data_IF_737413681358
#
_entry.id   IF_737413681358
#
_cell.length_a   1.000
_cell.length_b   1.000
_cell.length_c   1.000
_cell.angle_alpha   90.00
_cell.angle_beta   90.00
_cell.angle_gamma   90.00
#
_symmetry.space_group_name_H-M   'P 1'
#
loop_
_entity.id
_entity.type
_entity.pdbx_description
1 polymer ?
#
# COMPACT_ATOMS: atom_id res chain seq x y z
N UNK A 1 11.76 -2.44 23.42
CA UNK A 1 11.53 -1.16 23.13
C UNK A 1 13.21 -0.50 22.87
N UNK A 2 12.35 0.90 22.70
CA UNK A 2 13.35 2.33 22.38
C UNK A 2 13.34 2.97 23.75
N UNK A 3 14.93 2.84 23.88
CA UNK A 3 15.14 3.98 24.96
C UNK A 3 15.07 5.40 25.35
N UNK A 4 14.94 6.15 23.62
CA UNK A 4 14.67 7.28 23.29
C UNK A 4 13.90 7.39 21.99
N UNK A 5 12.77 8.08 22.07
CA UNK A 5 12.45 8.29 20.59
C UNK A 5 12.33 10.33 20.96
N UNK A 6 12.57 10.77 19.83
CA UNK A 6 12.60 12.16 19.37
C UNK A 6 11.85 12.77 18.37
N UNK A 7 10.29 13.09 18.53
CA UNK A 7 9.85 13.07 17.67
C UNK A 7 9.94 14.82 16.77
N UNK A 8 9.84 14.87 15.58
CA UNK A 8 10.10 15.71 14.76
C UNK A 8 8.84 16.24 14.04
N UNK A 9 8.01 17.06 13.70
CA UNK A 9 7.19 17.36 13.46
C UNK A 9 6.98 18.62 11.69
N UNK A 10 6.25 18.09 10.85
CA UNK A 10 5.81 19.46 10.00
C UNK A 10 7.83 19.52 9.47
N UNK A 11 8.25 18.60 8.98
CA UNK A 11 9.85 18.69 8.56
C UNK A 11 9.63 18.31 6.80
N UNK A 12 10.51 19.38 6.91
CA UNK A 12 11.03 20.22 5.14
C UNK A 12 11.99 18.93 4.49
N UNK A 13 11.74 18.79 3.01
CA UNK A 13 12.84 17.94 2.40
C UNK A 13 13.84 18.63 2.67
N UNK A 14 14.42 19.58 2.33
CA UNK A 14 15.20 20.68 2.71
C UNK A 14 15.95 20.52 4.48
N UNK A 15 15.50 19.95 5.35
CA UNK A 15 15.95 19.97 6.65
C UNK A 15 16.74 18.58 6.64
N UNK A 16 16.06 17.65 5.96
CA UNK A 16 16.44 16.08 6.14
C UNK A 16 18.18 15.87 6.09
N UNK A 17 18.44 16.52 5.47
CA UNK A 17 20.08 16.09 5.49
C UNK A 17 20.59 16.49 6.26
N UNK A 18 20.40 17.79 7.29
CA UNK A 18 20.87 18.30 8.51
C UNK A 18 20.31 17.41 9.47
N UNK A 19 18.86 16.93 9.28
CA UNK A 19 18.97 16.06 10.29
C UNK A 19 19.40 14.58 10.95
N UNK A 20 19.64 14.33 9.61
CA UNK A 20 20.04 12.79 9.22
C UNK A 20 21.37 12.88 9.86
N UNK A 21 22.41 14.16 9.21
CA UNK A 21 24.07 13.96 9.64
C UNK A 21 24.04 14.30 11.09
N UNK A 22 23.22 15.18 11.62
CA UNK A 22 23.15 15.65 13.17
C UNK A 22 22.70 13.58 13.93
N UNK A 23 21.94 13.09 13.33
CA UNK A 23 21.76 11.72 13.96
C UNK A 23 22.73 10.63 13.96
N UNK A 24 23.19 11.10 12.87
CA UNK A 24 24.60 9.78 12.61
C UNK A 24 26.30 10.61 13.27
N UNK A 25 26.36 12.06 13.24
CA UNK A 25 27.19 12.33 13.86
C UNK A 25 27.75 12.19 15.34
N UNK A 26 26.17 12.75 15.95
CA UNK A 26 26.25 12.93 17.39
C UNK A 26 26.29 11.74 18.23
N UNK A 27 26.45 10.10 17.62
CA UNK A 27 26.36 8.87 18.67
C UNK A 27 27.97 8.25 18.27
N UNK A 28 28.79 8.96 17.60
CA UNK A 28 29.65 7.90 17.04
C UNK A 28 29.55 6.68 16.79
N UNK A 29 30.82 5.67 16.38
CA UNK A 29 30.69 4.37 15.49
C UNK A 29 29.18 3.17 16.22
N UNK A 30 29.70 2.90 17.68
CA UNK A 30 28.59 2.13 17.87
C UNK A 30 27.36 2.59 18.24
N UNK A 31 27.04 4.00 18.62
CA UNK A 31 26.02 4.74 18.76
C UNK A 31 24.87 4.51 17.20
N UNK A 32 25.71 4.52 16.56
CA UNK A 32 24.47 4.65 14.77
C UNK A 32 24.27 3.15 14.61
N UNK A 33 24.79 1.93 15.35
CA UNK A 33 23.98 1.00 14.85
C UNK A 33 22.83 0.30 15.76
N UNK A 34 22.80 1.21 16.94
CA UNK A 34 21.53 1.55 17.71
C UNK A 34 20.58 2.40 17.46
N UNK A 35 20.76 3.42 16.16
CA UNK A 35 19.70 4.88 15.91
C UNK A 35 19.06 4.25 14.81
N UNK A 36 17.97 4.42 14.91
CA UNK A 36 16.60 4.32 13.58
C UNK A 36 16.15 5.47 13.28
N UNK A 37 15.97 5.78 12.16
CA UNK A 37 14.88 7.34 11.61
C UNK A 37 13.48 6.49 10.68
N UNK A 38 12.58 6.81 11.68
CA UNK A 38 11.29 6.37 11.09
C UNK A 38 10.28 7.54 10.58
N UNK A 39 9.95 7.75 9.23
CA UNK A 39 9.30 8.31 8.33
C UNK A 39 7.86 8.05 8.21
N UNK A 40 7.38 8.47 9.16
CA UNK A 40 5.63 8.95 8.80
C UNK A 40 5.03 10.10 8.26
N UNK A 41 3.67 10.12 8.59
CA UNK A 41 3.11 10.71 7.74
C UNK A 41 1.86 10.88 7.37
N UNK A 42 1.39 11.07 5.91
CA UNK A 42 0.13 10.87 5.32
C UNK A 42 -0.02 10.86 3.90
N UNK A 43 1.28 11.18 2.98
CA UNK A 43 1.91 10.99 1.94
C UNK A 43 3.32 10.40 1.66
N UNK A 44 2.54 9.43 1.04
CA UNK A 44 2.95 8.88 0.33
C UNK A 44 4.48 8.76 -0.83
N UNK A 45 3.99 9.90 -1.40
CA UNK A 45 4.97 10.13 -1.99
C UNK A 45 6.26 11.17 -1.43
N UNK A 46 5.86 12.17 -0.76
CA UNK A 46 6.96 12.92 0.32
C UNK A 46 7.09 12.34 1.37
N UNK A 47 7.03 11.09 1.93
CA UNK A 47 7.63 9.80 3.02
C UNK A 47 8.86 8.77 1.51
N UNK A 48 8.41 8.85 0.32
CA UNK A 48 9.70 8.52 -0.52
C UNK A 48 10.43 9.41 -0.50
N UNK A 49 10.25 10.56 -0.88
CA UNK A 49 11.28 11.57 -1.32
C UNK A 49 11.97 11.85 -0.16
N UNK A 50 11.96 11.69 1.35
CA UNK A 50 12.40 12.00 2.78
C UNK A 50 13.56 10.55 2.56
N UNK A 51 12.49 10.06 2.53
CA UNK A 51 13.58 8.40 2.96
C UNK A 51 15.32 8.36 1.48
N UNK A 52 14.55 9.06 0.71
CA UNK A 52 15.73 8.83 -0.98
C UNK A 52 16.63 10.07 0.05
N UNK A 53 16.21 11.50 0.31
CA UNK A 53 17.40 12.16 0.71
C UNK A 53 18.03 12.13 1.96
N UNK A 54 17.18 11.10 3.02
CA UNK A 54 18.17 10.82 4.17
C UNK A 54 18.86 9.64 4.01
N UNK A 55 18.89 8.85 3.04
CA UNK A 55 19.95 7.65 2.26
C UNK A 55 21.19 8.37 1.91
N UNK A 56 21.04 9.19 0.61
CA UNK A 56 21.84 10.26 0.25
C UNK A 56 22.54 11.09 1.02
N UNK A 57 22.17 11.30 2.65
CA UNK A 57 22.64 12.40 3.92
C UNK A 57 24.03 11.33 4.31
N UNK A 58 23.66 10.07 4.11
CA UNK A 58 24.25 9.23 4.88
C UNK A 58 25.92 9.33 4.52
N UNK A 59 26.66 9.23 5.66
CA UNK A 59 28.04 8.93 5.32
C UNK A 59 29.10 7.83 6.14
N UNK A 60 29.26 6.59 4.94
CA UNK A 60 30.16 5.12 5.59
C UNK A 60 31.27 5.50 6.32
N UNK A 61 31.60 5.14 7.70
CA UNK A 61 30.43 4.10 8.55
C UNK A 61 29.44 4.68 9.22
N UNK A 62 29.47 5.59 9.19
CA UNK A 62 27.89 6.78 10.01
C UNK A 62 26.55 6.27 8.99
N UNK A 63 26.05 5.22 9.50
CA UNK A 63 24.51 4.80 8.47
C UNK A 63 23.67 4.49 9.37
N UNK A 64 23.19 4.94 9.70
CA UNK A 64 21.35 4.28 10.24
C UNK A 64 20.51 3.89 10.35
N UNK A 65 19.85 2.77 10.47
CA UNK A 65 18.75 2.11 9.48
C UNK A 65 17.23 3.42 9.18
N UNK A 66 16.56 2.99 8.12
CA UNK A 66 15.95 4.20 7.76
C UNK A 66 14.39 3.25 7.27
N UNK A 67 13.58 3.76 8.03
CA UNK A 67 11.94 2.79 8.11
C UNK A 67 11.12 3.92 7.58
N UNK A 68 10.41 3.69 6.34
CA UNK A 68 9.19 4.61 6.11
C UNK A 68 7.82 3.99 6.10
N UNK A 69 6.54 4.33 6.47
CA UNK A 69 5.56 3.47 6.90
C UNK A 69 4.56 5.12 7.02
N UNK A 70 4.39 5.58 5.79
CA UNK A 70 3.60 6.97 6.27
C UNK A 70 2.10 6.26 6.50
N UNK A 71 1.15 6.75 7.43
CA UNK A 71 -0.36 6.14 7.73
C UNK A 71 -0.41 4.41 8.15
N UNK A 72 1.01 3.78 7.83
CA UNK A 72 0.70 2.34 7.87
C UNK A 72 0.58 1.83 6.58
N UNK A 73 0.96 2.70 5.72
CA UNK A 73 0.43 2.56 3.76
C UNK A 73 1.37 1.09 3.26
N UNK A 74 2.38 0.99 3.49
CA UNK A 74 3.66 0.37 3.07
C UNK A 74 3.04 -0.88 3.91
N UNK A 75 3.09 -0.95 5.21
CA UNK A 75 3.27 -2.45 5.84
C UNK A 75 1.57 -2.82 5.29
N UNK A 76 0.80 -2.38 5.72
CA UNK A 76 -0.64 -2.69 5.45
C UNK A 76 -0.85 -3.35 3.60
N UNK A 77 -0.22 -2.56 3.03
CA UNK A 77 -0.12 -2.94 1.41
C UNK A 77 0.51 -4.02 0.97
N UNK A 78 1.91 -4.75 1.75
CA UNK A 78 2.44 -5.21 1.60
C UNK A 78 1.91 -7.02 2.56
N UNK A 79 1.25 -6.34 3.59
CA UNK A 79 1.01 -7.46 4.25
C UNK A 79 -0.82 -7.70 3.52
N UNK A 80 -1.28 -7.10 2.91
CA UNK A 80 -2.80 -7.45 2.01
C UNK A 80 -2.17 -8.17 0.66
N UNK A 81 -1.36 -7.87 0.27
CA UNK A 81 -0.52 -8.51 -1.36
C UNK A 81 -0.34 -10.16 -0.42
N UNK A 82 0.49 -10.40 0.44
CA UNK A 82 1.13 -10.96 0.60
C UNK A 82 0.15 -12.09 0.74
N UNK A 83 -0.62 -11.79 1.58
CA UNK A 83 -2.14 -12.67 2.13
C UNK A 83 -2.78 -13.23 0.84
N UNK A 84 -3.19 -12.29 0.27
CA UNK A 84 -3.62 -12.70 -1.48
C UNK A 84 -3.01 -13.83 -2.17
N UNK A 85 -1.69 -13.54 -2.09
CA UNK A 85 -0.76 -14.18 -2.85
C UNK A 85 -1.19 -15.45 -2.34
N UNK A 86 -0.89 -15.70 -0.97
CA UNK A 86 -0.84 -16.94 -0.40
C UNK A 86 -2.14 -17.82 -0.44
N UNK A 87 -3.09 -17.19 -0.74
CA UNK A 87 -4.81 -17.75 -0.57
C UNK A 87 -4.57 -18.15 -2.06
N UNK A 88 -3.72 -17.27 -3.00
CA UNK A 88 -3.65 -17.94 -4.35
C UNK A 88 -2.81 -19.08 -4.88
N UNK A 89 -1.77 -18.73 -4.24
CA UNK A 89 -1.31 -20.43 -3.95
C UNK A 89 -1.50 -21.75 -3.79
N UNK A 90 -2.31 -21.62 -1.81
CA UNK A 90 -2.63 -22.47 -1.16
C UNK A 90 -4.54 -23.05 -2.17
N UNK A 91 -5.44 -22.13 -2.70
CA UNK A 91 -6.65 -22.50 -3.32
C UNK A 91 -6.48 -22.73 -5.13
N UNK A 92 -5.47 -22.24 -5.54
CA UNK A 92 -5.79 -22.05 -7.18
C UNK A 92 -4.05 -22.78 -7.94
N UNK A 93 -2.96 -22.71 -6.88
CA UNK A 93 -2.10 -23.37 -7.27
C UNK A 93 -1.37 -21.94 -8.14
N UNK A 94 -1.99 -20.90 -8.19
CA UNK A 94 -0.98 -19.61 -9.27
C UNK A 94 -0.59 -18.68 -8.15
N UNK A 95 0.53 -17.80 -8.76
CA UNK A 95 1.04 -16.75 -8.11
C UNK A 95 -0.26 -15.18 -8.66
N UNK A 96 0.29 -14.01 -8.57
CA UNK A 96 0.35 -12.76 -9.18
C UNK A 96 0.10 -12.62 -10.16
N UNK A 97 1.06 -13.39 -11.20
CA UNK A 97 2.00 -13.02 -12.01
C UNK A 97 0.59 -13.79 -13.14
N UNK A 98 0.38 -12.35 -14.20
CA UNK A 98 -0.51 -12.55 -15.19
C UNK A 98 -2.09 -11.91 -14.67
N UNK A 99 -2.62 -12.71 -13.22
CA UNK A 99 -3.91 -12.02 -12.86
C UNK A 99 -4.50 -10.59 -12.77
N UNK A 100 -5.41 -10.76 -13.49
CA UNK A 100 -5.96 -9.02 -13.71
C UNK A 100 -6.58 -9.07 -12.59
N UNK A 101 -5.73 -7.56 -11.85
CA UNK A 101 -6.49 -7.29 -10.36
C UNK A 101 -6.89 -6.17 -10.49
N UNK A 102 -7.94 -5.65 -9.45
CA UNK A 102 -8.89 -4.39 -9.20
C UNK A 102 -8.39 -4.30 -8.68
N UNK A 103 -8.14 -2.50 -7.78
CA UNK A 103 -8.17 -2.42 -6.94
C UNK A 103 -8.63 -1.35 -6.40
N UNK A 104 -9.97 -1.29 -5.65
CA UNK A 104 -10.54 -0.09 -4.93
C UNK A 104 -10.06 0.36 -4.01
N UNK A 105 -10.15 1.72 -4.32
CA UNK A 105 -9.84 2.80 -3.67
C UNK A 105 -8.36 2.90 -3.54
N UNK A 106 -7.93 2.26 -5.06
CA UNK A 106 -6.66 2.81 -5.66
C UNK A 106 -5.90 3.23 -5.95
N UNK A 107 -6.08 4.96 -6.05
CA UNK A 107 -5.98 6.45 -5.25
C UNK A 107 -4.98 6.87 -4.49
N UNK A 108 -5.81 6.34 -3.16
CA UNK A 108 -5.27 6.39 -1.92
C UNK A 108 -3.74 5.89 -1.45
N UNK A 109 -3.29 5.82 -0.07
CA UNK A 109 -2.12 5.51 0.28
C UNK A 109 -1.94 3.86 0.21
N UNK A 110 -2.94 3.54 0.68
CA UNK A 110 -2.65 1.84 0.86
C UNK A 110 -3.22 1.55 -0.66
N UNK A 111 -3.90 2.21 -1.59
CA UNK A 111 -4.50 1.61 -2.84
C UNK A 111 -3.31 1.71 -3.92
N UNK A 112 -2.63 2.81 -3.55
CA UNK A 112 -1.20 2.74 -4.63
C UNK A 112 -0.25 1.76 -4.11
N UNK A 113 -0.29 1.52 -2.99
CA UNK A 113 1.08 1.31 -2.61
C UNK A 113 0.95 -0.85 -2.80
N UNK A 114 -0.56 -1.10 -2.47
CA UNK A 114 -0.90 -2.02 -2.74
C UNK A 114 -0.48 -2.43 -4.64
N UNK A 115 -1.17 -1.62 -5.33
CA UNK A 115 -1.18 -1.46 -6.64
C UNK A 115 0.05 -1.69 -7.18
N UNK A 116 1.15 -0.88 -7.01
CA UNK A 116 2.39 -1.20 -7.28
C UNK A 116 3.28 -2.18 -6.74
N UNK A 117 2.92 -2.81 -5.80
CA UNK A 117 3.81 -3.80 -5.18
C UNK A 117 2.75 -4.94 -5.97
N UNK A 118 1.51 -5.02 -6.41
CA UNK A 118 1.37 -6.29 -6.75
C UNK A 118 1.40 -5.97 -8.35
N UNK A 119 1.89 -4.62 -9.15
CA UNK A 119 2.23 -5.17 -10.41
C UNK A 119 3.80 -5.50 -10.87
N UNK A 120 4.62 -5.44 -9.50
CA UNK A 120 6.23 -5.29 -9.27
C UNK A 120 6.11 -7.00 -9.28
N UNK A 121 5.21 -7.62 -8.61
CA UNK A 121 4.35 -8.90 -8.51
C UNK A 121 3.78 -9.69 -9.97
N UNK A 122 3.94 -8.55 -11.24
CA UNK A 122 3.54 -9.02 -12.36
C UNK A 122 2.32 -9.31 -12.66
N UNK A 123 1.36 -8.69 -11.95
CA UNK A 123 -0.04 -8.46 -11.90
C UNK A 123 -0.56 -7.52 -13.14
N UNK A 124 -1.19 -7.83 -13.83
CA UNK A 124 -2.04 -6.66 -14.72
C UNK A 124 -2.87 -5.94 -13.50
N UNK A 125 -2.38 -4.92 -13.36
CA UNK A 125 -3.85 -4.24 -12.10
C UNK A 125 -4.00 -3.15 -12.45
N UNK A 126 -5.38 -2.92 -12.27
CA UNK A 126 -6.16 -1.07 -12.97
C UNK A 126 -6.63 -0.98 -11.40
N UNK A 127 -5.66 0.06 -11.42
CA UNK A 127 -6.51 1.54 -9.85
C UNK A 127 -7.83 1.89 -10.38
N UNK A 128 -8.53 1.72 -9.05
CA UNK A 128 -10.08 2.16 -9.90
C UNK A 128 -9.98 4.12 -8.52
N UNK A 129 -10.51 5.02 -8.86
CA UNK A 129 -11.15 6.23 -8.01
C UNK A 129 -12.49 5.86 -8.82
N UNK A 130 -13.47 6.59 -7.43
CA UNK A 130 -14.64 6.57 -7.62
C UNK A 130 -15.03 8.01 -7.68
N UNK A 131 -14.19 9.24 -8.11
CA UNK A 131 -14.61 10.30 -8.06
C UNK A 131 -14.11 10.40 -9.78
N UNK A 132 -12.74 10.70 -9.94
CA UNK A 132 -12.24 11.11 -11.27
C UNK A 132 -11.44 10.63 -11.75
N UNK A 133 -11.80 10.11 -13.01
CA UNK A 133 -10.89 9.55 -13.81
C UNK A 133 -9.27 10.14 -13.91
N UNK A 134 -9.57 11.33 -13.99
CA UNK A 134 -7.91 12.11 -14.42
C UNK A 134 -7.04 12.05 -13.08
N UNK A 135 -7.83 12.27 -11.71
CA UNK A 135 -6.85 11.56 -10.61
C UNK A 135 -6.72 9.85 -10.95
N UNK A 136 -7.19 9.17 -11.50
CA UNK A 136 -6.20 7.54 -11.33
C UNK A 136 -5.35 7.87 -12.25
N UNK A 137 -5.89 8.31 -13.52
CA UNK A 137 -4.92 8.79 -14.38
C UNK A 137 -3.22 8.99 -13.87
N UNK A 138 -3.38 10.28 -13.33
CA UNK A 138 -2.53 11.45 -12.68
C UNK A 138 -1.70 10.11 -11.83
N UNK A 139 -2.31 9.65 -10.64
CA UNK A 139 -1.55 8.97 -10.00
C UNK A 139 -1.02 7.92 -10.29
N UNK A 140 -1.85 6.59 -11.42
CA UNK A 140 -1.45 5.92 -12.52
C UNK A 140 0.46 6.06 -12.72
N UNK A 141 0.26 7.41 -13.64
CA UNK A 141 1.37 7.97 -14.46
C UNK A 141 1.93 8.32 -13.31
N UNK A 142 2.15 9.02 -12.31
CA UNK A 142 3.25 9.58 -11.01
C UNK A 142 3.78 8.35 -10.73
N UNK A 143 3.12 6.95 -10.03
CA UNK A 143 4.00 5.73 -9.06
C UNK A 143 4.36 4.92 -10.38
N UNK A 144 3.99 4.48 -11.56
CA UNK A 144 4.28 4.24 -12.69
C UNK A 144 5.98 4.54 -12.85
N UNK A 145 5.85 5.96 -12.47
CA UNK A 145 7.17 6.82 -13.44
C UNK A 145 8.05 6.33 -12.20
N UNK A 146 7.81 7.01 -10.73
CA UNK A 146 8.51 6.53 -9.36
C UNK A 146 8.46 5.43 -9.36
N UNK A 147 8.37 4.26 -9.32
CA UNK A 147 8.47 2.93 -9.24
C UNK A 147 8.72 1.72 -9.82
N UNK A 148 8.88 2.24 -11.35
CA UNK A 148 9.15 1.03 -12.56
C UNK A 148 7.61 -0.18 -12.74
N UNK A 149 6.09 0.62 -12.59
CA UNK A 149 5.38 -0.21 -12.28
C UNK A 149 4.43 0.22 -13.09
N UNK A 150 3.28 -0.74 -13.51
CA UNK A 150 2.66 -0.91 -14.79
C UNK A 150 1.14 -0.67 -14.27
N UNK A 151 0.65 0.23 -14.06
CA UNK A 151 -0.86 0.72 -13.42
C UNK A 151 -1.52 0.99 -14.57
N UNK A 152 -2.50 0.44 -14.58
CA UNK A 152 -3.61 0.99 -15.34
C UNK A 152 -4.96 1.32 -14.27
N UNK A 153 -5.21 3.02 -14.91
CA UNK A 153 -6.51 3.49 -14.24
C UNK A 153 -7.48 3.72 -14.73
N UNK A 154 -8.45 3.60 -13.77
CA UNK A 154 -10.05 3.25 -14.38
C UNK A 154 -10.88 4.26 -13.29
N UNK A 155 -11.99 4.82 -13.81
CA UNK A 155 -13.57 5.36 -12.86
C UNK A 155 -14.46 4.50 -12.64
N UNK A 156 -14.90 4.09 -11.52
CA UNK A 156 -16.14 3.65 -11.29
C UNK A 156 -16.97 3.86 -10.21
N UNK A 157 -18.02 4.77 -10.21
CA UNK A 157 -19.00 5.17 -9.33
C UNK A 157 -20.38 4.61 -8.89
N UNK A 158 -21.06 4.27 -9.89
CA UNK A 158 -22.16 3.49 -9.93
C UNK A 158 -21.59 1.53 -9.60
N UNK A 159 -22.79 1.02 -9.10
CA UNK A 159 -22.58 -0.51 -8.99
C UNK A 159 -22.91 -1.14 -10.24
N UNK A 160 -22.80 -1.07 -11.40
CA UNK A 160 -22.49 -1.31 -13.21
C UNK A 160 -21.48 -1.14 -13.49
N UNK A 161 -20.36 0.23 -12.46
CA UNK A 161 -19.18 -0.07 -13.13
C UNK A 161 -18.54 -1.03 -12.17
N UNK A 162 -19.04 -0.93 -11.19
CA UNK A 162 -17.81 -1.75 -10.45
C UNK A 162 -17.99 -3.32 -10.85
N UNK A 163 -19.46 -3.95 -10.99
CA UNK A 163 -19.67 -5.21 -11.18
C UNK A 163 -18.89 -5.93 -12.95
N UNK A 164 -19.45 -4.43 -14.37
CA UNK A 164 -18.27 -4.42 -14.89
C UNK A 164 -16.70 -4.92 -14.51
N UNK A 165 -15.73 -4.15 -14.30
CA UNK A 165 -14.29 -4.32 -13.64
C UNK A 165 -14.33 -5.71 -13.56
N UNK A 166 -14.86 -6.04 -12.12
CA UNK A 166 -14.70 -7.47 -11.63
C UNK A 166 -15.30 -8.62 -12.09
N UNK A 167 -15.88 -8.31 -13.13
CA UNK A 167 -16.43 -9.77 -14.19
C UNK A 167 -15.48 -10.61 -14.70
N UNK A 168 -14.56 -9.77 -15.11
CA UNK A 168 -13.35 -10.27 -15.94
C UNK A 168 -12.12 -10.38 -14.99
N UNK A 169 -12.07 -9.61 -13.63
CA UNK A 169 -10.79 -9.98 -13.04
C UNK A 169 -10.75 -11.01 -11.62
N UNK A 170 -9.40 -11.32 -11.84
CA UNK A 170 -8.95 -12.74 -11.36
C UNK A 170 -8.79 -12.10 -9.38
N UNK A 171 -8.26 -11.14 -9.33
CA UNK A 171 -8.03 -10.64 -7.97
C UNK A 171 -8.65 -9.28 -7.52
N UNK A 172 -8.88 -8.92 -6.40
CA UNK A 172 -9.44 -7.72 -6.15
C UNK A 172 -9.08 -7.34 -4.61
N UNK A 173 -8.62 -6.31 -4.32
CA UNK A 173 -8.12 -5.48 -3.48
C UNK A 173 -9.24 -4.09 -2.99
N UNK A 174 -9.51 -4.53 -1.85
CA UNK A 174 -10.59 -3.40 -1.09
C UNK A 174 -9.63 -2.40 -0.32
N UNK A 175 -9.31 -1.14 -0.53
CA UNK A 175 -8.56 -0.66 0.28
C UNK A 175 -9.18 1.06 0.12
N UNK A 176 -10.27 0.96 -0.11
CA UNK A 176 -11.23 1.93 0.52
C UNK A 176 -11.65 2.13 2.45
N UNK A 177 -11.51 3.94 2.10
CA UNK A 177 -11.79 3.93 3.29
C UNK A 177 -12.63 3.13 4.72
N UNK A 178 -12.04 2.94 5.46
CA UNK A 178 -12.87 1.92 6.86
C UNK A 178 -14.27 2.30 6.49
N UNK A 179 -15.38 1.30 7.21
CA UNK A 179 -17.02 2.05 7.40
C UNK A 179 -18.16 1.99 5.63
N UNK A 180 -16.91 1.79 4.53
CA UNK A 180 -17.59 2.11 3.31
C UNK A 180 -17.88 0.70 2.53
N UNK A 181 -18.85 0.17 2.64
CA UNK A 181 -19.11 -0.79 1.42
C UNK A 181 -18.62 -0.55 -0.08
N UNK A 182 -18.09 -1.20 -0.43
CA UNK A 182 -17.68 -0.76 -2.06
C UNK A 182 -18.19 -2.16 -2.90
N UNK A 183 -17.76 -3.09 -2.59
CA UNK A 183 -18.73 -4.76 -3.48
C UNK A 183 -19.65 -5.39 -2.02
N UNK A 184 -20.91 -5.02 -3.00
CA UNK A 184 -22.51 -6.05 -2.30
C UNK A 184 -22.20 -7.09 -2.89
N UNK A 185 -23.39 -7.96 -1.83
CA UNK A 185 -23.23 -9.18 -2.45
C UNK A 185 -23.62 -9.60 -4.12
N UNK A 186 -24.55 -8.51 -4.30
CA UNK A 186 -24.95 -8.46 -5.52
C UNK A 186 -24.10 -8.11 -6.58
N UNK A 187 -23.22 -7.42 -6.57
CA UNK A 187 -22.22 -7.07 -7.37
C UNK A 187 -21.08 -8.14 -7.76
N UNK A 188 -20.86 -8.90 -6.18
CA UNK A 188 -19.95 -10.05 -6.21
C UNK A 188 -20.89 -11.50 -6.93
N UNK A 189 -21.98 -11.36 -7.13
CA UNK A 189 -22.64 -12.52 -7.87
C UNK A 189 -22.34 -12.93 -9.43
N UNK A 190 -22.03 -11.91 -10.04
CA UNK A 190 -21.59 -11.86 -11.71
C UNK A 190 -19.86 -12.28 -11.64
N UNK A 191 -18.97 -12.05 -10.25
CA UNK A 191 -17.83 -12.28 -10.64
C UNK A 191 -17.44 -13.57 -10.73
N UNK A 192 -17.94 -14.27 -12.09
CA UNK A 192 -17.13 -15.86 -12.16
C UNK A 192 -15.98 -16.00 -11.92
N UNK A 193 -15.04 -15.18 -12.63
CA UNK A 193 -13.46 -15.47 -12.52
C UNK A 193 -12.96 -15.21 -11.41
N UNK A 194 -13.52 -14.25 -10.63
CA UNK A 194 -12.61 -14.00 -9.25
C UNK A 194 -12.33 -15.25 -8.12
N UNK A 195 -11.15 -15.38 -8.21
CA UNK A 195 -10.11 -16.22 -7.34
C UNK A 195 -10.03 -15.83 -5.57
N UNK A 196 -9.13 -14.59 -5.48
CA UNK A 196 -9.17 -14.16 -4.30
C UNK A 196 -9.88 -12.67 -4.12
N UNK A 197 -10.43 -12.06 -3.17
CA UNK A 197 -10.97 -10.89 -2.60
C UNK A 197 -9.93 -10.44 -1.22
N UNK A 198 -9.64 -9.70 -1.29
CA UNK A 198 -8.70 -9.19 0.10
C UNK A 198 -9.37 -7.43 0.48
N UNK A 199 -9.67 -6.86 1.61
CA UNK A 199 -10.03 -6.08 1.76
C UNK A 199 -9.45 -5.59 3.31
N UNK A 200 -8.82 -4.67 3.36
CA UNK A 200 -8.35 -3.97 4.42
C UNK A 200 -9.27 -3.12 5.73
N UNK A 201 -10.46 -2.87 5.11
CA UNK A 201 -11.41 -2.79 6.31
C UNK A 201 -12.19 -3.68 6.86
N UNK A 202 -11.59 -3.26 8.43
CA UNK A 202 -12.36 -4.58 9.45
C UNK A 202 -13.19 -3.69 10.30
N UNK A 203 -13.87 -2.36 9.72
CA UNK A 203 -15.14 -1.82 10.42
C UNK A 203 -15.78 -1.89 9.79
N UNK A 204 -16.85 -2.77 10.20
CA UNK A 204 -18.80 -2.72 9.25
C UNK A 204 -18.99 -1.58 8.91
N UNK A 205 -20.15 -0.97 8.14
CA UNK A 205 -19.73 -2.55 7.00
C UNK A 205 -18.70 -2.44 6.00
N UNK A 206 -18.03 -3.83 6.20
CA UNK A 206 -17.10 -4.36 5.53
C UNK A 206 -16.75 -3.55 3.70
N UNK A 207 -15.69 -3.26 3.39
CA UNK A 207 -15.86 -2.73 2.25
C UNK A 207 -16.35 -3.83 0.86
N UNK A 208 -15.90 -5.07 0.98
CA UNK A 208 -16.46 -6.25 0.43
C UNK A 208 -17.55 -7.26 1.22
N UNK A 209 -19.03 -7.09 0.87
CA UNK A 209 -19.75 -7.76 1.42
C UNK A 209 -19.17 -9.70 1.59
N UNK A 210 -19.56 -10.77 2.26
CA UNK A 210 -19.33 -11.98 2.03
C UNK A 210 -18.35 -12.14 2.63
N UNK A 211 -17.06 -11.51 2.71
CA UNK A 211 -15.83 -11.74 3.04
C UNK A 211 -15.98 -12.01 4.60
N UNK A 212 -15.22 -13.62 5.09
CA UNK A 212 -15.06 -14.31 5.90
C UNK A 212 -13.84 -13.40 6.95
N UNK A 213 -14.10 -12.87 8.16
CA UNK A 213 -12.95 -12.69 8.74
C UNK A 213 -11.55 -13.98 9.31
N UNK A 214 -10.50 -13.41 8.43
CA UNK A 214 -9.56 -14.41 8.27
C UNK A 214 -9.22 -13.96 9.91
N UNK A 215 -9.50 -14.11 10.57
CA UNK A 215 -8.38 -13.85 11.90
C UNK A 215 -7.16 -14.62 11.70
N UNK A 216 -6.11 -14.08 11.94
CA UNK A 216 -4.70 -15.06 12.15
C UNK A 216 -4.45 -16.11 13.26
N UNK A 217 -3.35 -16.33 13.65
CA UNK A 217 -3.59 -17.23 14.80
C UNK A 217 -3.57 -16.84 16.00
N UNK A 218 -3.37 -16.04 15.69
CA UNK A 218 -2.98 -14.96 17.41
C UNK A 218 -3.75 -13.87 17.60
N UNK A 219 -4.73 -13.42 17.14
CA UNK A 219 -5.99 -12.59 17.54
C UNK A 219 -6.91 -13.50 18.88
N UNK A 220 -6.09 -13.29 19.79
CA UNK A 220 -7.16 -13.62 21.08
C UNK A 220 -8.21 -12.32 21.22
N UNK A 221 -9.65 -11.92 21.36
CA UNK A 221 -10.38 -10.66 21.43
C UNK A 221 -10.17 -10.50 22.87
#
# INVERSE_FOLDING_TARGET
GFDLIIPYNNVKLEEITGLVQDAIFSRGPTGVKRTAIFIGGHDIGIAMEIMEVAKKAMVPPFEVSIFADPSGAFTTAAALVACIEKQLQEKHGIGLEGCRSVVFGGTGPVGIATGVIASLNGADVTIVDHLSIDNALEKATEYNHRCDASLKATFASSDADKARLISNADVVFCTAKAGIQVLSASILADARQLKVAGDVNAVPPLGIDAIEISRGPNSTV
#
